data_IF_002610038603
#
_entry.id   IF_002610038603
#
_cell.length_a   1.000
_cell.length_b   1.000
_cell.length_c   1.000
_cell.angle_alpha   90.00
_cell.angle_beta   90.00
_cell.angle_gamma   90.00
#
_symmetry.space_group_name_H-M   'P 1'
#
loop_
_entity.id
_entity.type
_entity.pdbx_description
1 polymer ?
#
# COMPACT_ATOMS: atom_id res chain seq x y z
N UNK A 1 -7.77 5.36 1.38
CA UNK A 1 -7.74 5.93 2.58
C UNK A 1 -7.76 4.77 3.63
N UNK A 2 -8.99 4.18 4.05
CA UNK A 2 -9.33 2.72 4.89
C UNK A 2 -8.18 1.66 4.63
N UNK A 3 -8.32 1.27 3.48
CA UNK A 3 -7.70 0.26 3.07
C UNK A 3 -5.77 0.29 3.17
N UNK A 4 -5.67 1.63 2.60
CA UNK A 4 -4.31 1.74 3.25
C UNK A 4 -3.79 2.21 4.64
N UNK A 5 -4.83 2.15 5.54
CA UNK A 5 -4.38 2.30 6.57
C UNK A 5 -4.42 1.19 7.78
N UNK A 6 -5.26 0.43 7.03
CA UNK A 6 -5.40 -0.80 7.44
C UNK A 6 -4.01 -1.84 7.13
N UNK A 7 -3.82 -1.71 6.05
CA UNK A 7 -2.28 -1.89 5.16
C UNK A 7 -1.02 -1.71 5.87
N UNK A 8 -1.10 -0.65 6.68
CA UNK A 8 -0.09 -0.11 7.48
C UNK A 8 -0.20 -0.50 8.71
N UNK A 9 -1.02 -1.20 9.18
CA UNK A 9 -1.03 -1.12 10.31
C UNK A 9 -0.71 -2.79 10.64
N UNK A 10 -0.80 -3.14 9.75
CA UNK A 10 -0.82 -5.05 9.25
C UNK A 10 0.78 -5.02 9.05
N UNK A 11 1.60 -4.37 8.37
CA UNK A 11 2.77 -4.14 8.28
C UNK A 11 3.77 -4.04 9.49
N UNK A 12 2.90 -2.77 10.34
CA UNK A 12 3.70 -2.61 11.30
C UNK A 12 3.72 -3.68 12.57
N UNK A 13 2.57 -4.55 12.32
CA UNK A 13 2.94 -5.63 13.03
C UNK A 13 4.25 -6.60 12.73
N UNK A 14 4.06 -6.93 11.54
CA UNK A 14 4.51 -8.02 10.77
C UNK A 14 6.45 -7.33 11.37
N UNK A 15 6.45 -6.27 11.27
CA UNK A 15 8.43 -5.67 11.91
C UNK A 15 8.35 -5.92 13.07
N UNK A 16 7.37 -5.56 13.87
CA UNK A 16 7.63 -6.62 15.48
C UNK A 16 7.64 -7.87 15.29
N UNK A 17 7.25 -8.97 14.64
CA UNK A 17 7.54 -9.96 14.51
C UNK A 17 8.98 -10.64 13.87
N UNK A 18 9.31 -9.87 12.80
CA UNK A 18 10.81 -9.92 12.38
C UNK A 18 11.50 -9.49 13.25
N UNK A 19 11.89 -8.77 14.49
CA UNK A 19 12.08 -8.33 15.51
C UNK A 19 12.83 -9.52 16.07
N UNK A 20 11.37 -10.15 16.85
CA UNK A 20 11.36 -11.12 17.98
C UNK A 20 12.05 -12.16 17.27
N UNK A 21 12.04 -12.26 16.13
CA UNK A 21 12.09 -13.13 15.17
C UNK A 21 14.01 -13.24 15.53
N UNK A 22 14.32 -11.99 14.85
CA UNK A 22 15.57 -11.81 14.60
C UNK A 22 16.57 -11.95 16.05
N UNK A 23 16.15 -12.01 17.21
CA UNK A 23 16.25 -11.66 18.71
C UNK A 23 16.33 -13.41 18.93
N UNK A 24 16.06 -14.17 18.31
CA UNK A 24 15.40 -15.12 18.41
C UNK A 24 15.04 -15.30 20.19
N UNK A 25 13.91 -14.42 20.53
CA UNK A 25 13.07 -14.89 21.64
C UNK A 25 11.81 -15.10 20.96
N UNK A 26 11.75 -16.13 21.32
CA UNK A 26 10.41 -17.38 20.32
C UNK A 26 9.11 -16.73 21.55
N UNK A 27 9.33 -16.55 22.71
CA UNK A 27 8.53 -16.51 23.75
C UNK A 27 8.13 -15.47 22.88
N UNK A 28 8.57 -14.06 22.86
CA UNK A 28 8.18 -12.71 22.44
C UNK A 28 7.63 -12.99 21.03
N UNK A 29 8.12 -13.95 19.76
CA UNK A 29 7.60 -14.02 18.94
C UNK A 29 6.38 -14.48 19.18
N UNK A 30 5.80 -15.61 19.91
CA UNK A 30 4.69 -15.87 19.61
C UNK A 30 3.60 -14.81 20.38
N UNK A 31 3.97 -14.30 21.67
CA UNK A 31 2.88 -13.19 22.07
C UNK A 31 2.97 -12.25 20.66
N UNK A 32 4.01 -11.69 19.95
CA UNK A 32 3.42 -10.74 19.29
C UNK A 32 2.82 -11.37 18.02
N UNK A 33 2.83 -12.66 17.88
CA UNK A 33 1.84 -12.88 16.79
C UNK A 33 0.31 -13.14 17.50
N UNK A 34 0.31 -13.70 18.65
CA UNK A 34 -0.83 -13.82 19.13
C UNK A 34 -1.30 -12.38 19.65
N UNK A 35 -0.92 -11.05 19.77
CA UNK A 35 -1.22 -10.14 20.16
C UNK A 35 -1.38 -9.44 18.73
N UNK A 36 -0.73 -9.98 17.71
CA UNK A 36 -1.33 -9.04 16.15
C UNK A 36 -2.86 -9.38 15.64
N UNK A 37 -2.54 -11.49 15.71
CA UNK A 37 -4.59 -11.33 15.83
C UNK A 37 -4.95 -10.94 16.41
N UNK A 38 -4.78 -10.63 17.62
CA UNK A 38 -5.63 -9.51 18.57
C UNK A 38 -6.18 -8.37 18.17
N UNK A 39 -4.96 -7.68 17.66
CA UNK A 39 -5.11 -6.45 17.61
C UNK A 39 -5.83 -6.10 15.88
N UNK A 40 -5.47 -6.82 14.98
CA UNK A 40 -6.10 -7.13 13.75
C UNK A 40 -8.15 -7.19 13.65
N UNK A 41 -8.69 -8.04 14.92
CA UNK A 41 -9.60 -8.26 15.40
C UNK A 41 -10.25 -6.92 15.70
N UNK A 42 -9.43 -6.58 16.84
CA UNK A 42 -10.11 -4.90 17.28
C UNK A 42 -10.11 -3.79 16.10
N UNK A 43 -9.22 -3.82 15.70
CA UNK A 43 -8.62 -3.11 14.71
C UNK A 43 -9.82 -2.86 12.88
N UNK A 44 -9.29 -4.02 13.32
CA UNK A 44 -10.88 -4.07 11.93
C UNK A 44 -12.36 -3.71 12.10
N UNK A 45 -12.99 -4.29 13.07
CA UNK A 45 -13.82 -3.95 13.98
C UNK A 45 -13.94 -2.52 13.79
N UNK A 46 -12.85 -1.91 14.79
CA UNK A 46 -13.07 -0.41 14.61
C UNK A 46 -13.05 0.23 13.84
N UNK A 47 -12.49 -0.23 12.02
CA UNK A 47 -12.73 0.78 10.87
C UNK A 47 -13.81 0.49 10.15
N UNK A 48 -14.47 -0.68 10.71
CA UNK A 48 -15.62 -1.61 9.93
C UNK A 48 -16.97 -0.68 10.13
N UNK A 49 -17.08 -1.23 11.34
CA UNK A 49 -18.48 -0.15 11.99
C UNK A 49 -18.46 0.99 11.19
N UNK A 50 -17.54 2.20 11.66
CA UNK A 50 -18.18 3.79 11.08
C UNK A 50 -18.01 3.44 9.92
N UNK A 51 -17.16 3.02 9.16
CA UNK A 51 -17.04 3.20 7.53
C UNK A 51 -17.78 2.64 6.40
N UNK A 52 -18.75 1.23 6.97
CA UNK A 52 -20.10 0.94 6.76
C UNK A 52 -20.92 1.79 6.30
N UNK A 53 -21.05 2.17 8.20
CA UNK A 53 -22.54 3.12 8.47
C UNK A 53 -22.24 4.58 8.03
N UNK A 54 -20.74 5.08 7.54
CA UNK A 54 -20.91 6.15 6.85
C UNK A 54 -20.47 5.85 5.45
N UNK A 55 -20.70 4.87 4.65
CA UNK A 55 -20.01 4.76 3.23
C UNK A 55 -20.82 5.61 2.68
N UNK A 56 -22.28 5.83 2.35
CA UNK A 56 -22.53 7.13 1.42
C UNK A 56 -22.65 8.18 1.76
N UNK A 57 -22.56 8.79 3.24
CA UNK A 57 -21.88 10.07 3.45
C UNK A 57 -20.78 10.52 2.92
N UNK A 58 -19.96 9.41 3.12
CA UNK A 58 -18.40 9.63 2.04
C UNK A 58 -18.76 9.55 0.50
N UNK A 59 -19.51 8.97 0.02
CA UNK A 59 -19.72 9.20 -1.31
C UNK A 59 -20.12 10.02 -1.99
N UNK A 60 -21.17 10.86 -0.70
CA UNK A 60 -21.63 12.35 -1.15
C UNK A 60 -21.09 13.53 -1.38
N UNK A 61 -20.35 13.31 0.07
CA UNK A 61 -19.10 14.30 0.37
C UNK A 61 -17.82 14.50 -0.74
N UNK A 62 -17.71 12.69 -1.84
CA UNK A 62 -17.39 13.30 -2.90
C UNK A 62 -17.50 13.65 -3.66
N UNK A 63 -18.97 13.91 -4.15
CA UNK A 63 -19.76 14.60 -5.33
C UNK A 63 -19.91 13.34 -6.11
N UNK A 64 -20.04 12.24 -5.81
CA UNK A 64 -20.34 10.79 -6.99
C UNK A 64 -21.80 11.20 -7.11
N UNK A 65 -21.75 10.60 -8.78
CA UNK A 65 -22.90 11.12 -9.34
C UNK A 65 -23.94 10.38 -8.76
N UNK A 66 -25.64 10.76 -8.95
CA UNK A 66 -26.55 10.25 -9.01
C UNK A 66 -26.91 8.73 -8.97
N UNK A 67 -26.67 8.97 -10.51
CA UNK A 67 -26.86 7.52 -10.90
C UNK A 67 -26.42 6.57 -10.74
N UNK A 68 -25.13 6.52 -10.14
CA UNK A 68 -24.34 5.49 -9.71
C UNK A 68 -23.77 5.37 -8.12
N UNK A 69 -23.99 6.39 -7.39
CA UNK A 69 -24.17 6.40 -6.07
C UNK A 69 -24.53 4.86 -5.13
N UNK A 70 -26.07 4.25 -5.71
CA UNK A 70 -26.25 3.15 -5.31
C UNK A 70 -25.52 1.69 -5.51
N UNK A 71 -24.92 1.87 -6.79
CA UNK A 71 -23.69 0.90 -7.09
C UNK A 71 -22.50 0.86 -6.51
N UNK A 72 -22.34 1.99 -6.20
CA UNK A 72 -20.86 2.80 -5.43
C UNK A 72 -20.69 2.36 -4.06
N UNK A 73 -21.98 2.63 -3.37
CA UNK A 73 -22.47 2.43 -2.20
C UNK A 73 -22.24 0.81 -1.82
N UNK A 74 -23.34 0.18 -2.30
CA UNK A 74 -23.28 -1.42 -2.53
C UNK A 74 -22.21 -2.02 -2.84
N UNK A 75 -20.79 -1.50 -3.45
CA UNK A 75 -19.23 -2.05 -3.60
C UNK A 75 -18.76 -1.81 -2.39
N UNK A 76 -19.01 -0.21 -2.03
CA UNK A 76 -17.97 0.15 -0.82
C UNK A 76 -18.35 -0.16 0.42
N UNK A 77 -19.31 -0.85 0.67
CA UNK A 77 -19.89 -1.21 1.99
C UNK A 77 -19.23 -2.51 1.57
N UNK A 78 -19.74 -3.40 0.80
CA UNK A 78 -18.99 -5.16 1.21
C UNK A 78 -17.35 -5.26 1.35
N UNK A 79 -16.34 -4.21 0.54
CA UNK A 79 -15.47 -4.05 0.54
C UNK A 79 -14.95 -3.55 2.29
N UNK A 80 -15.35 -2.38 2.86
CA UNK A 80 -15.35 -2.26 4.38
C UNK A 80 -15.94 -3.51 5.24
N UNK A 81 -16.51 -4.04 4.66
CA UNK A 81 -17.51 -4.98 5.76
C UNK A 81 -16.15 -6.32 5.53
N UNK A 82 -15.45 -6.11 4.36
CA UNK A 82 -14.02 -7.24 4.44
C UNK A 82 -12.87 -6.88 4.70
N UNK A 83 -13.23 -5.85 5.81
CA UNK A 83 -11.28 -5.23 6.40
C UNK A 83 -11.05 -6.47 7.07
N UNK A 84 -11.51 -7.20 7.62
CA UNK A 84 -11.34 -8.05 8.83
C UNK A 84 -10.61 -9.31 7.62
N UNK A 85 -10.48 -9.85 6.68
CA UNK A 85 -10.36 -10.63 6.15
C UNK A 85 -8.82 -9.72 5.00
N UNK A 86 -9.04 -8.72 4.53
CA UNK A 86 -8.09 -7.82 3.71
C UNK A 86 -6.74 -8.11 4.95
N UNK A 87 -6.87 -7.75 6.08
CA UNK A 87 -6.23 -7.32 7.24
C UNK A 87 -5.54 -8.65 7.61
N UNK A 88 -6.40 -9.65 7.57
CA UNK A 88 -6.24 -11.13 8.55
C UNK A 88 -4.63 -11.46 7.53
N UNK A 89 -5.09 -11.32 6.10
CA UNK A 89 -4.34 -11.83 4.96
C UNK A 89 -2.62 -11.22 4.95
N UNK A 90 -2.59 -9.58 5.17
CA UNK A 90 -2.00 -8.61 5.09
C UNK A 90 -0.93 -9.30 6.67
N UNK A 91 -1.68 -9.26 7.75
CA UNK A 91 -0.95 -9.46 8.95
C UNK A 91 -0.18 -11.35 8.96
N UNK A 92 -0.95 -11.98 8.32
CA UNK A 92 -0.19 -13.70 7.97
C UNK A 92 0.92 -13.51 6.66
N UNK A 93 0.50 -12.99 6.30
CA UNK A 93 1.86 -12.31 5.16
C UNK A 93 2.82 -11.99 5.67
N UNK A 94 2.74 -10.50 6.39
CA UNK A 94 3.83 -9.68 7.16
C UNK A 94 5.00 -10.69 8.04
N UNK A 95 3.89 -12.03 8.77
CA UNK A 95 4.64 -12.90 10.05
C UNK A 95 5.52 -13.87 9.41
N UNK A 96 5.13 -14.25 7.86
CA UNK A 96 5.50 -15.09 7.05
C UNK A 96 6.54 -14.28 6.59
N UNK A 97 6.78 -13.26 6.40
CA UNK A 97 7.68 -12.48 5.60
C UNK A 97 8.81 -12.08 7.01
N UNK A 98 8.42 -11.58 7.88
CA UNK A 98 9.20 -11.52 9.24
C UNK A 98 9.90 -12.72 9.62
N UNK A 99 9.36 -14.31 9.38
CA UNK A 99 10.67 -15.63 9.73
C UNK A 99 11.03 -15.72 8.22
N UNK A 100 11.32 -15.24 7.43
CA UNK A 100 11.77 -15.05 6.31
C UNK A 100 11.27 -15.76 5.19
N UNK A 101 10.34 -16.50 5.12
CA UNK A 101 9.37 -16.95 3.87
C UNK A 101 8.54 -15.91 3.36
N UNK A 102 9.14 -15.53 2.65
CA UNK A 102 8.20 -14.61 1.42
C UNK A 102 7.92 -14.86 0.39
N UNK A 103 8.46 -16.22 0.15
CA UNK A 103 7.52 -17.23 -1.11
C UNK A 103 6.19 -17.57 -0.85
N UNK A 104 5.66 -17.97 0.20
CA UNK A 104 4.46 -18.93 0.46
C UNK A 104 3.19 -17.92 0.57
N UNK A 105 3.56 -16.43 0.70
CA UNK A 105 2.54 -15.33 0.81
C UNK A 105 2.02 -15.11 -0.75
N UNK A 106 3.16 -15.45 -1.25
CA UNK A 106 3.23 -15.14 -2.74
C UNK A 106 2.70 -15.78 -3.68
N UNK A 107 2.94 -17.06 -3.52
CA UNK A 107 2.12 -18.28 -3.73
C UNK A 107 0.55 -17.94 -3.77
N UNK A 108 -0.02 -17.90 -2.70
CA UNK A 108 -1.25 -17.64 -2.20
C UNK A 108 -2.06 -16.64 -2.77
N UNK A 109 -1.51 -15.49 -2.85
CA UNK A 109 -1.63 -14.65 -3.59
C UNK A 109 -2.02 -14.27 -4.93
N UNK A 110 -0.98 -15.22 -5.55
CA UNK A 110 -1.39 -15.85 -6.99
C UNK A 110 -3.02 -16.43 -6.99
N UNK A 111 -3.02 -17.21 -5.88
CA UNK A 111 -4.39 -18.03 -5.95
C UNK A 111 -5.47 -17.19 -5.91
N UNK A 112 -5.00 -16.15 -5.22
CA UNK A 112 -6.57 -15.59 -4.58
C UNK A 112 -6.91 -14.84 -5.89
N UNK A 113 -6.00 -14.29 -6.88
CA UNK A 113 -5.89 -12.83 -7.50
C UNK A 113 -6.67 -14.32 -8.72
N UNK A 114 -6.25 -15.66 -9.27
CA UNK A 114 -6.53 -16.08 -9.80
C UNK A 114 -8.22 -16.94 -9.37
N UNK A 115 -8.86 -17.08 -7.98
CA UNK A 115 -9.69 -17.17 -7.56
C UNK A 115 -10.83 -15.50 -7.45
N UNK A 116 -9.94 -14.98 -7.53
CA UNK A 116 -11.05 -13.65 -7.99
C UNK A 116 -11.45 -13.45 -8.93
N UNK A 117 -10.60 -13.63 -10.28
CA UNK A 117 -11.24 -13.73 -11.76
C UNK A 117 -12.47 -14.49 -11.85
N UNK A 118 -12.33 -15.89 -11.35
CA UNK A 118 -12.98 -16.58 -11.48
C UNK A 118 -14.79 -16.31 -10.72
N UNK A 119 -14.51 -15.47 -9.42
CA UNK A 119 -15.69 -15.25 -8.43
C UNK A 119 -15.98 -14.38 -9.61
N UNK A 120 -15.61 -12.96 -9.60
CA UNK A 120 -16.01 -12.15 -10.40
C UNK A 120 -16.81 -12.07 -11.10
N UNK A 121 -16.20 -13.17 -12.56
CA UNK A 121 -17.40 -13.98 -13.56
C UNK A 121 -18.73 -14.61 -13.03
N UNK A 122 -18.42 -15.35 -12.02
CA UNK A 122 -19.40 -16.13 -11.98
C UNK A 122 -20.89 -15.18 -10.80
N UNK A 123 -19.95 -14.41 -10.30
CA UNK A 123 -20.60 -13.70 -9.34
C UNK A 123 -21.67 -12.38 -9.96
N UNK A 124 -20.41 -11.72 -10.83
CA UNK A 124 -21.18 -10.64 -12.25
C UNK A 124 -22.12 -11.23 -12.72
N UNK A 125 -21.71 -11.98 -13.83
CA UNK A 125 -22.69 -12.74 -15.19
C UNK A 125 -23.45 -13.77 -15.21
N UNK A 126 -23.26 -15.07 -14.00
CA UNK A 126 -24.15 -15.95 -13.28
C UNK A 126 -24.86 -15.90 -12.45
N UNK A 127 -24.46 -15.11 -11.36
CA UNK A 127 -25.44 -14.55 -10.25
C UNK A 127 -26.41 -13.10 -10.13
N UNK A 128 -25.73 -12.69 -11.25
CA UNK A 128 -25.58 -10.93 -11.51
C UNK A 128 -26.14 -10.31 -10.57
N UNK A 129 -24.93 -10.31 -9.15
CA UNK A 129 -24.73 -9.10 -8.28
C UNK A 129 -24.71 -7.88 -8.78
N UNK A 130 -23.87 -7.36 -9.94
CA UNK A 130 -23.69 -6.34 -10.51
C UNK A 130 -22.47 -5.89 -9.67
N UNK A 131 -22.18 -5.27 -8.94
CA UNK A 131 -20.81 -4.04 -9.10
C UNK A 131 -20.27 -4.87 -7.39
N UNK A 132 -21.54 -4.88 -6.13
CA UNK A 132 -21.49 -6.15 -5.21
C UNK A 132 -20.84 -7.11 -5.79
N UNK A 133 -21.09 -8.04 -6.84
CA UNK A 133 -20.69 -9.12 -7.34
C UNK A 133 -18.64 -9.18 -6.76
N UNK A 134 -18.32 -7.85 -7.53
CA UNK A 134 -17.04 -7.84 -7.86
C UNK A 134 -16.48 -7.89 -6.21
N UNK A 135 -17.07 -6.79 -5.33
CA UNK A 135 -16.37 -6.76 -4.00
C UNK A 135 -16.55 -7.66 -3.45
N UNK A 136 -18.02 -8.70 -3.20
CA UNK A 136 -17.75 -10.07 -2.34
C UNK A 136 -16.43 -10.91 -3.14
N UNK A 137 -16.23 -11.55 -4.59
CA UNK A 137 -15.47 -11.69 -5.06
C UNK A 137 -14.30 -11.87 -4.86
N UNK A 138 -13.79 -10.00 -4.31
CA UNK A 138 -12.34 -9.33 -3.94
C UNK A 138 -12.57 -10.05 -2.02
N UNK A 139 -13.39 -10.10 -1.36
CA UNK A 139 -13.12 -10.41 -0.10
C UNK A 139 -12.57 -11.77 0.45
N UNK A 140 -13.89 -12.79 -0.72
CA UNK A 140 -13.73 -14.17 -0.38
C UNK A 140 -12.67 -14.84 -0.84
N UNK A 141 -11.85 -14.26 -1.84
CA UNK A 141 -10.30 -14.28 -2.56
C UNK A 141 -9.42 -13.82 -1.54
N UNK A 142 -9.49 -12.25 -0.63
CA UNK A 142 -8.68 -12.69 0.45
C UNK A 142 -9.00 -13.35 1.69
N UNK A 143 -9.95 -13.48 1.77
CA UNK A 143 -10.12 -14.65 3.08
C UNK A 143 -9.78 -15.98 2.91
N UNK A 144 -9.89 -16.44 1.50
CA UNK A 144 -9.30 -17.86 1.08
C UNK A 144 -7.84 -17.58 1.54
N UNK A 145 -7.28 -16.21 0.86
CA UNK A 145 -5.81 -16.46 0.92
C UNK A 145 -5.23 -16.59 2.46
N UNK A 146 -6.03 -15.56 2.86
CA UNK A 146 -5.49 -15.51 5.07
C UNK A 146 -5.39 -16.71 5.69
N UNK A 147 -6.54 -17.35 5.06
CA UNK A 147 -7.08 -18.90 6.03
C UNK A 147 -5.70 -19.60 5.42
N UNK A 148 -5.62 -19.56 3.69
CA UNK A 148 -4.57 -20.81 3.79
C UNK A 148 -3.09 -20.12 3.83
N UNK A 149 -2.82 -19.11 4.60
CA UNK A 149 -1.59 -18.40 5.21
C UNK A 149 -1.59 -18.56 6.75
N UNK A 150 -2.24 -18.78 7.32
CA UNK A 150 -2.73 -19.23 9.01
C UNK A 150 -2.38 -20.88 8.75
N UNK A 151 -3.11 -21.31 8.04
CA UNK A 151 -3.04 -22.81 8.01
C UNK A 151 -1.55 -23.08 7.51
N UNK A 152 -1.00 -22.64 6.73
CA UNK A 152 0.42 -23.03 6.28
C UNK A 152 1.24 -22.82 7.34
N UNK A 153 0.96 -21.45 7.66
CA UNK A 153 2.20 -20.73 8.91
C UNK A 153 1.93 -21.78 10.41
N UNK A 154 0.88 -21.86 10.76
CA UNK A 154 0.74 -23.12 12.18
C UNK A 154 1.15 -24.73 11.81
N UNK A 155 1.14 -25.00 10.96
CA UNK A 155 1.28 -26.64 10.39
C UNK A 155 2.57 -26.60 10.36
N UNK A 156 3.47 -25.61 9.56
CA UNK A 156 4.30 -25.87 9.36
C UNK A 156 5.72 -25.05 10.29
N UNK A 157 5.56 -23.92 10.86
CA UNK A 157 6.61 -23.35 12.04
C UNK A 157 5.88 -23.39 13.18
N UNK A 158 6.47 -24.62 13.91
CA UNK A 158 6.30 -24.83 15.49
C UNK A 158 6.39 -23.37 16.39
N UNK A 159 7.60 -22.82 15.72
CA UNK A 159 7.92 -21.27 16.54
C UNK A 159 6.73 -20.47 16.98
N UNK A 160 5.53 -20.33 15.65
CA UNK A 160 4.55 -19.73 15.50
C UNK A 160 3.79 -20.07 15.62
N UNK A 161 3.30 -21.19 16.71
CA UNK A 161 2.80 -22.48 17.10
C UNK A 161 2.21 -21.33 18.74
N UNK A 162 0.72 -21.03 18.83
CA UNK A 162 0.83 -19.88 20.30
C UNK A 162 -0.30 -20.79 20.97
N UNK A 163 0.21 -20.91 22.34
CA UNK A 163 -0.91 -21.29 23.35
C UNK A 163 -1.73 -20.34 23.91
N UNK A 164 -2.35 -20.65 24.76
CA UNK A 164 -4.08 -19.88 25.20
C UNK A 164 -2.67 -18.68 26.43
N UNK A 165 -1.44 -18.87 26.62
CA UNK A 165 -0.95 -18.27 27.92
C UNK A 165 -0.27 -17.23 26.49
N UNK A 166 -0.01 -17.30 25.38
CA UNK A 166 0.31 -16.24 24.53
C UNK A 166 -0.83 -15.16 24.43
N UNK A 167 -1.82 -15.40 24.43
CA UNK A 167 -3.10 -14.49 24.02
C UNK A 167 -3.60 -13.49 25.77
N UNK A 168 -2.53 -12.55 25.64
CA UNK A 168 -3.04 -11.54 26.88
C UNK A 168 -2.41 -10.13 26.31
N UNK A 169 -3.51 -9.16 26.45
CA UNK A 169 -3.51 -7.74 26.26
C UNK A 169 -2.29 -7.23 27.43
N UNK A 170 -1.02 -6.91 27.28
CA UNK A 170 0.15 -5.93 27.95
C UNK A 170 -0.01 -5.12 27.21
N UNK A 171 0.09 -3.79 28.27
CA UNK A 171 0.39 -2.64 27.89
C UNK A 171 1.70 -1.69 26.91
N UNK A 172 2.79 -2.71 27.03
CA UNK A 172 4.29 -2.40 26.64
C UNK A 172 3.79 -3.45 25.38
N UNK A 173 3.63 -4.65 24.87
CA UNK A 173 3.35 -5.02 23.81
C UNK A 173 2.61 -4.40 23.07
N UNK A 174 1.35 -3.84 23.48
CA UNK A 174 -0.02 -3.11 22.71
C UNK A 174 0.92 -1.88 21.95
N UNK A 175 1.61 -1.14 23.33
CA UNK A 175 2.04 0.16 22.45
C UNK A 175 3.42 0.51 21.74
N UNK A 176 3.93 -1.11 21.93
CA UNK A 176 5.10 -1.27 20.64
C UNK A 176 4.72 -1.43 19.50
N UNK A 177 3.55 -2.47 19.57
CA UNK A 177 3.34 -2.46 18.27
C UNK A 177 2.09 -1.76 17.59
N UNK A 178 1.65 -0.45 18.46
CA UNK A 178 0.89 0.40 17.69
C UNK A 178 1.97 1.22 17.56
N UNK A 179 2.50 1.59 18.15
CA UNK A 179 4.00 2.56 17.98
C UNK A 179 4.49 2.76 16.49
N UNK A 180 4.75 1.48 16.01
CA UNK A 180 4.97 1.92 14.60
C UNK A 180 3.84 1.39 14.03
N UNK A 181 3.10 0.57 13.88
CA UNK A 181 1.59 0.21 13.45
C UNK A 181 0.78 1.64 12.76
N UNK A 182 0.49 2.59 13.77
CA UNK A 182 -0.04 3.79 13.25
C UNK A 182 0.57 4.66 12.71
N UNK A 183 2.21 5.19 12.42
CA UNK A 183 2.57 5.79 11.89
C UNK A 183 2.96 5.24 10.34
N UNK A 184 2.95 4.09 10.67
CA UNK A 184 2.99 3.47 9.04
C UNK A 184 1.54 3.38 8.35
N UNK A 185 0.38 3.13 9.39
CA UNK A 185 -0.93 3.22 8.81
C UNK A 185 -1.38 4.90 8.34
N UNK A 186 -0.69 5.76 9.02
CA UNK A 186 -0.49 7.31 8.91
C UNK A 186 -0.20 7.47 7.54
N UNK A 187 1.18 7.80 7.20
CA UNK A 187 2.06 7.40 6.30
C UNK A 187 1.37 6.76 4.89
N UNK A 188 0.46 5.86 4.62
CA UNK A 188 -0.29 5.90 3.67
C UNK A 188 -1.51 6.40 3.67
N UNK A 189 -2.09 6.73 4.57
CA UNK A 189 -3.13 7.82 4.36
C UNK A 189 -3.04 9.19 3.89
N UNK A 190 -1.88 9.76 4.88
CA UNK A 190 -1.37 11.13 4.18
C UNK A 190 -0.95 11.17 2.47
N UNK A 191 -0.28 9.81 2.12
CA UNK A 191 0.19 9.79 0.26
C UNK A 191 -1.25 9.61 -0.15
N UNK A 192 -2.02 8.76 0.17
CA UNK A 192 -3.44 8.84 -0.73
C UNK A 192 -4.12 10.42 -0.28
N UNK A 193 -3.84 11.43 0.58
CA UNK A 193 -4.41 12.84 0.44
C UNK A 193 -4.07 13.57 -0.81
N UNK A 194 -2.33 13.14 -0.85
CA UNK A 194 -1.96 13.82 -1.49
C UNK A 194 -1.56 13.65 -2.76
N UNK A 195 -2.18 12.23 -3.49
CA UNK A 195 -2.80 11.71 -4.78
C UNK A 195 -4.10 12.76 -4.66
N UNK A 196 -5.10 12.39 -3.90
CA UNK A 196 -6.41 13.06 -4.26
C UNK A 196 -6.46 14.66 -4.37
N UNK A 197 -5.56 15.10 -3.67
CA UNK A 197 -4.65 16.83 -4.18
C UNK A 197 -4.84 17.09 -5.46
N UNK A 198 -4.02 16.16 -5.81
CA UNK A 198 -3.06 16.17 -7.52
C UNK A 198 -4.16 16.34 -8.19
N UNK A 199 -4.96 14.91 -7.74
CA UNK A 199 -6.21 14.94 -8.83
C UNK A 199 -6.89 16.21 -9.09
N UNK A 200 -7.35 16.20 -7.77
CA UNK A 200 -8.14 18.16 -7.69
C UNK A 200 -7.52 19.02 -8.87
N UNK A 201 -6.30 19.45 -8.10
CA UNK A 201 -5.91 19.75 -9.37
C UNK A 201 -5.21 20.15 -11.16
N UNK A 202 -5.21 18.45 -11.06
CA UNK A 202 -5.65 18.33 -12.64
C UNK A 202 -6.97 18.57 -13.26
N UNK A 203 -8.04 17.92 -12.58
CA UNK A 203 -9.77 18.67 -12.48
C UNK A 203 -9.85 20.03 -13.36
N UNK A 204 -9.26 20.61 -13.03
CA UNK A 204 -9.08 22.55 -13.35
C UNK A 204 -8.97 22.16 -15.21
N UNK A 205 -8.33 21.48 -15.71
CA UNK A 205 -7.57 21.54 -16.80
C UNK A 205 -8.64 20.83 -17.93
N UNK A 206 -9.80 20.42 -17.59
CA UNK A 206 -10.67 19.91 -18.37
C UNK A 206 -10.32 18.38 -18.86
N UNK A 207 -11.33 17.81 -19.63
CA UNK A 207 -11.18 16.43 -19.72
C UNK A 207 -10.20 15.53 -20.42
N UNK A 208 -9.56 16.05 -21.54
CA UNK A 208 -8.74 15.68 -22.11
C UNK A 208 -7.43 15.66 -21.26
N UNK A 209 -6.59 16.63 -20.29
CA UNK A 209 -5.49 16.51 -19.29
C UNK A 209 -6.30 15.73 -18.10
N UNK A 210 -7.38 15.32 -17.84
CA UNK A 210 -7.82 14.59 -17.09
C UNK A 210 -7.32 13.11 -17.43
N UNK A 211 -7.97 13.03 -18.95
CA UNK A 211 -7.97 11.77 -18.96
C UNK A 211 -6.48 11.36 -19.52
N UNK A 212 -5.77 11.95 -20.21
CA UNK A 212 -3.95 12.01 -20.53
C UNK A 212 -3.12 11.66 -18.96
N UNK A 213 -3.67 12.53 -17.65
CA UNK A 213 -3.41 12.66 -16.25
C UNK A 213 -3.25 11.09 -15.88
N UNK A 214 -4.77 10.82 -15.54
CA UNK A 214 -4.90 9.29 -15.53
C UNK A 214 -4.62 8.35 -15.75
N UNK A 215 -4.33 8.18 -17.30
CA UNK A 215 -3.46 6.97 -17.85
C UNK A 215 -2.04 7.47 -17.74
N UNK A 216 -1.75 8.21 -17.97
CA UNK A 216 -0.22 8.20 -17.25
C UNK A 216 0.25 7.80 -15.64
N UNK A 217 -0.39 8.04 -14.86
CA UNK A 217 -0.45 7.79 -13.83
C UNK A 217 -1.12 5.88 -13.46
N UNK A 218 -1.47 5.28 -14.45
CA UNK A 218 -1.34 3.99 -14.70
C UNK A 218 -0.14 3.80 -14.55
N UNK A 219 0.30 4.19 -15.55
CA UNK A 219 1.83 3.97 -16.61
C UNK A 219 3.20 3.76 -14.97
N UNK A 220 2.81 5.33 -14.47
CA UNK A 220 3.61 5.59 -13.52
C UNK A 220 3.54 4.27 -12.30
N UNK A 221 2.28 3.97 -11.90
CA UNK A 221 1.91 2.68 -10.85
C UNK A 221 2.74 1.41 -11.30
N UNK A 222 2.28 0.80 -12.58
CA UNK A 222 2.84 -0.35 -12.99
C UNK A 222 4.56 -0.02 -12.67
N UNK A 223 5.29 1.17 -12.86
CA UNK A 223 6.93 1.12 -13.12
C UNK A 223 7.24 1.23 -11.66
N UNK A 224 6.38 1.83 -11.01
CA UNK A 224 6.78 2.33 -9.62
C UNK A 224 6.55 0.81 -8.38
N UNK A 225 6.22 -0.19 -9.19
CA UNK A 225 5.27 -1.25 -7.89
C UNK A 225 6.44 -1.76 -7.53
N UNK A 226 7.47 -1.65 -7.82
CA UNK A 226 8.82 -2.44 -6.87
C UNK A 226 9.62 -1.65 -6.14
N UNK A 227 9.60 -0.54 -5.81
CA UNK A 227 9.70 0.85 -4.90
C UNK A 227 9.55 0.08 -3.24
N UNK A 228 8.11 0.43 -3.35
CA UNK A 228 7.50 -0.26 -2.01
C UNK A 228 7.60 -1.75 -2.03
N UNK A 229 7.45 -3.10 -3.03
CA UNK A 229 7.95 -3.97 -2.29
C UNK A 229 9.56 -4.27 -1.40
N UNK A 230 10.15 -3.63 -3.00
CA UNK A 230 11.90 -3.58 -1.99
C UNK A 230 12.00 -2.68 -0.65
N UNK A 231 11.01 -1.71 0.12
CA UNK A 231 10.54 -1.06 0.99
C UNK A 231 10.15 -1.63 1.99
N UNK A 232 9.12 -3.03 1.75
CA UNK A 232 8.66 -3.91 2.51
C UNK A 232 10.05 -5.24 3.19
N UNK A 233 10.40 -5.68 1.84
CA UNK A 233 12.21 -6.46 2.51
C UNK A 233 12.80 -5.78 2.85
N UNK A 234 13.36 -4.06 2.94
CA UNK A 234 14.20 -3.71 3.61
C UNK A 234 13.58 -3.60 5.51
N UNK A 235 12.05 -3.12 5.46
CA UNK A 235 11.64 -3.04 6.52
C UNK A 235 11.78 -4.58 7.47
N UNK A 236 11.58 -5.67 6.73
CA UNK A 236 11.86 -6.87 7.67
C UNK A 236 13.03 -7.45 7.61
N UNK A 237 13.79 -7.05 6.68
CA UNK A 237 15.32 -6.92 7.24
C UNK A 237 15.99 -6.37 8.05
N UNK A 238 15.84 -5.33 7.76
CA UNK A 238 16.76 -4.25 8.97
C UNK A 238 16.17 -4.27 10.35
N UNK A 239 14.73 -5.08 10.44
CA UNK A 239 13.94 -5.26 11.70
C UNK A 239 14.65 -6.99 12.62
N UNK A 240 14.36 -7.98 11.35
CA UNK A 240 15.70 -9.15 11.91
C UNK A 240 17.05 -9.05 12.65
N UNK A 241 17.61 -8.19 11.64
CA UNK A 241 19.04 -7.94 11.81
C UNK A 241 19.33 -6.79 13.35
N UNK A 242 18.35 -5.72 13.41
CA UNK A 242 18.41 -4.80 14.71
C UNK A 242 18.04 -5.79 15.80
N UNK A 243 17.03 -6.67 16.06
CA UNK A 243 16.74 -7.99 16.67
C UNK A 243 17.68 -8.71 17.09
N UNK A 244 18.63 -9.27 15.70
CA UNK A 244 20.00 -9.53 16.06
C UNK A 244 20.81 -8.98 16.50
N UNK A 245 21.15 -7.25 16.88
CA UNK A 245 21.69 -7.08 17.20
C UNK A 245 23.13 -6.84 15.71
N UNK A 246 22.57 -7.12 14.89
CA UNK A 246 23.98 -6.85 13.56
C UNK A 246 23.94 -5.80 12.93
N UNK A 247 24.14 -4.89 13.48
CA UNK A 247 24.43 -3.45 12.91
C UNK A 247 24.84 -3.72 11.76
N UNK A 248 26.16 -3.98 11.57
CA UNK A 248 26.90 -3.87 10.70
C UNK A 248 26.43 -4.26 9.51
N UNK A 249 25.44 -5.66 9.32
CA UNK A 249 24.45 -6.13 8.69
C UNK A 249 23.35 -5.13 8.04
N UNK A 250 22.90 -4.17 9.02
CA UNK A 250 21.97 -2.99 8.34
C UNK A 250 22.58 -2.38 7.43
N UNK A 251 23.82 -1.86 7.37
CA UNK A 251 24.37 -0.58 6.67
C UNK A 251 25.14 -1.77 5.70
N UNK A 252 25.16 -2.65 5.50
CA UNK A 252 25.94 -3.58 4.28
C UNK A 252 24.42 -3.42 3.94
N UNK A 253 23.36 -4.04 3.98
CA UNK A 253 22.00 -3.97 3.57
C UNK A 253 21.57 -2.66 3.07
N UNK A 254 21.84 -1.52 3.30
CA UNK A 254 21.50 -0.57 3.22
C UNK A 254 21.98 -0.10 2.04
N UNK A 255 23.36 0.00 2.26
CA UNK A 255 24.65 0.41 0.78
C UNK A 255 24.17 -0.77 -0.36
N UNK A 256 23.95 -1.80 -0.55
CA UNK A 256 23.16 -3.06 -0.90
C UNK A 256 21.75 -2.44 -1.66
N UNK A 257 20.82 -2.04 -0.80
CA UNK A 257 19.35 -1.28 -0.97
C UNK A 257 19.45 0.02 -2.25
N UNK A 258 20.37 0.59 -1.95
CA UNK A 258 20.97 1.80 -2.51
C UNK A 258 21.40 1.54 -4.07
N UNK A 259 21.54 0.67 -4.07
CA UNK A 259 22.50 0.19 -5.88
C UNK A 259 21.08 -0.21 -6.15
N UNK A 260 20.74 -1.44 -5.67
CA UNK A 260 19.28 -1.79 -6.39
C UNK A 260 18.08 -1.04 -6.49
N UNK A 261 17.90 0.29 -5.91
CA UNK A 261 17.28 1.71 -6.40
C UNK A 261 17.69 1.91 -7.47
N UNK A 262 19.11 2.59 -7.23
CA UNK A 262 19.50 2.58 -8.93
C UNK A 262 19.01 1.70 -10.23
N UNK A 263 19.16 0.85 -10.23
CA UNK A 263 18.58 -0.40 -11.19
C UNK A 263 17.38 -0.11 -11.31
N UNK A 264 16.64 -0.36 -10.37
CA UNK A 264 14.59 -0.34 -10.40
C UNK A 264 14.62 1.30 -10.54
N UNK A 265 15.04 2.44 -10.37
CA UNK A 265 14.56 3.53 -10.77
C UNK A 265 14.76 3.21 -12.63
N UNK A 266 16.44 3.22 -12.54
CA UNK A 266 16.47 3.21 -14.09
C UNK A 266 15.56 2.55 -15.21
N UNK A 267 14.80 1.10 -14.74
CA UNK A 267 13.86 0.76 -15.11
C UNK A 267 13.07 1.04 -15.32
N UNK A 268 12.46 1.70 -14.15
CA UNK A 268 10.65 2.52 -14.16
C UNK A 268 10.79 3.42 -14.76
N UNK A 269 12.31 4.38 -14.82
CA UNK A 269 12.14 5.64 -16.15
C UNK A 269 11.87 5.00 -17.37
N UNK A 270 12.90 3.71 -17.67
CA UNK A 270 12.95 3.11 -19.34
C UNK A 270 11.36 2.71 -19.80
N UNK A 271 10.43 2.43 -18.77
CA UNK A 271 9.38 2.23 -19.17
C UNK A 271 8.30 3.74 -19.32
N UNK A 272 8.47 4.01 -18.44
CA UNK A 272 7.91 5.90 -18.41
C UNK A 272 8.16 6.49 -19.93
N UNK A 273 9.43 6.60 -20.52
CA UNK A 273 9.83 6.89 -21.29
C UNK A 273 9.70 6.35 -22.68
N UNK A 274 10.08 4.95 -23.04
CA UNK A 274 9.93 4.26 -24.13
C UNK A 274 8.81 3.37 -23.92
N UNK A 275 8.44 2.59 -23.06
CA UNK A 275 6.74 1.95 -23.04
C UNK A 275 5.54 3.08 -22.76
N UNK A 276 5.41 4.00 -22.01
CA UNK A 276 4.51 5.12 -22.25
C UNK A 276 3.26 5.12 -22.96
N UNK A 277 4.22 5.57 -24.02
CA UNK A 277 3.06 5.95 -25.05
C UNK A 277 1.99 4.43 -25.39
N UNK A 278 2.63 3.41 -25.71
CA UNK A 278 2.34 1.78 -25.66
C UNK A 278 1.24 1.28 -24.54
N UNK A 279 1.94 1.82 -23.50
CA UNK A 279 0.92 1.46 -22.53
C UNK A 279 -0.10 2.36 -22.15
N UNK A 280 -0.03 4.18 -22.25
CA UNK A 280 -0.95 4.78 -22.47
C UNK A 280 -2.29 4.45 -23.70
N UNK A 281 -1.79 3.70 -24.28
CA UNK A 281 -3.13 3.21 -25.85
C UNK A 281 -3.89 2.29 -24.91
N UNK A 282 -3.54 1.61 -24.44
CA UNK A 282 -4.07 0.37 -23.44
C UNK A 282 -5.53 1.51 -22.53
N UNK A 283 -5.01 2.20 -21.94
CA UNK A 283 -6.31 2.72 -21.27
C UNK A 283 -6.80 3.88 -21.75
N UNK A 284 -6.59 4.45 -22.66
CA UNK A 284 -7.99 5.26 -23.91
C UNK A 284 -8.03 5.08 -25.08
N UNK A 285 -9.51 4.45 -25.29
CA UNK A 285 -9.93 4.25 -26.82
C UNK A 285 -9.81 5.37 -27.69
N UNK A 286 -8.64 5.30 -28.95
CA UNK A 286 -8.41 6.22 -29.54
C UNK A 286 -7.83 7.54 -29.00
N UNK A 287 -7.02 7.76 -28.22
CA UNK A 287 -6.45 8.66 -27.88
C UNK A 287 -6.12 10.37 -28.85
N UNK A 288 -6.69 11.00 -28.49
CA UNK A 288 -6.16 12.27 -29.40
C UNK A 288 -4.27 12.54 -29.34
N UNK A 289 -3.80 13.09 -29.90
CA UNK A 289 -2.31 13.46 -29.89
C UNK A 289 -1.92 14.43 -28.71
N UNK A 290 -3.18 15.05 -28.45
CA UNK A 290 -3.08 16.04 -27.03
C UNK A 290 -3.27 15.53 -26.52
N UNK A 291 -3.90 14.11 -25.99
CA UNK A 291 -3.75 13.20 -24.69
C UNK A 291 -2.28 12.65 -24.98
N UNK A 292 -1.73 12.41 -25.98
CA UNK A 292 -0.40 11.36 -25.78
C UNK A 292 0.37 12.76 -25.42
N UNK A 293 0.62 13.80 -26.19
CA UNK A 293 1.63 14.80 -25.60
C UNK A 293 1.49 15.12 -24.15
N UNK A 294 0.12 15.31 -23.60
CA UNK A 294 -0.01 15.58 -21.91
C UNK A 294 0.86 14.41 -21.31
N UNK A 295 0.05 13.14 -21.69
CA UNK A 295 0.53 12.06 -20.86
C UNK A 295 2.03 11.82 -21.03
N UNK A 296 2.35 12.06 -22.10
CA UNK A 296 4.10 11.67 -22.34
C UNK A 296 4.96 13.31 -21.65
N UNK A 297 4.94 14.13 -21.55
CA UNK A 297 5.11 15.51 -20.83
C UNK A 297 5.22 15.01 -19.40
N UNK A 298 3.94 13.93 -18.85
CA UNK A 298 4.28 13.60 -17.74
C UNK A 298 5.05 13.04 -17.06
N UNK A 299 5.28 11.29 -17.93
CA UNK A 299 5.97 10.63 -17.73
C UNK A 299 7.12 10.86 -18.28
N UNK A 300 7.79 11.56 -19.07
CA UNK A 300 8.90 12.39 -19.11
C UNK A 300 9.89 13.31 -17.57
N UNK A 301 8.49 14.04 -16.92
CA UNK A 301 8.50 14.73 -16.11
C UNK A 301 9.85 13.85 -15.20
N UNK A 302 8.56 12.89 -14.64
CA UNK A 302 8.65 12.23 -13.78
C UNK A 302 9.81 10.95 -13.72
N UNK A 303 10.38 10.75 -14.52
CA UNK A 303 11.52 9.70 -15.16
C UNK A 303 12.74 9.78 -14.42
N UNK A 304 12.76 11.25 -14.38
CA UNK A 304 13.99 12.13 -14.27
C UNK A 304 14.01 12.00 -12.84
N UNK A 305 12.76 11.91 -12.10
CA UNK A 305 12.85 11.79 -10.45
C UNK A 305 12.62 10.24 -9.59
N UNK A 306 12.47 9.17 -10.53
CA UNK A 306 12.35 8.31 -10.51
C UNK A 306 13.21 7.42 -8.69
N UNK A 307 14.92 8.11 -9.39
CA UNK A 307 15.93 7.84 -8.47
C UNK A 307 15.36 8.16 -6.62
N UNK A 308 15.35 9.48 -6.37
CA UNK A 308 14.82 10.03 -5.19
C UNK A 308 13.75 9.54 -4.88
N UNK A 309 12.43 8.84 -5.42
CA UNK A 309 11.38 8.41 -5.02
C UNK A 309 12.20 6.78 -4.48
N UNK A 310 12.76 5.89 -5.19
CA UNK A 310 13.37 5.02 -4.92
C UNK A 310 13.88 4.75 -3.42
N UNK A 311 14.76 6.31 -2.96
CA UNK A 311 15.52 6.30 -1.93
C UNK A 311 14.28 6.89 -0.83
N UNK A 312 13.61 7.51 -1.44
CA UNK A 312 12.59 7.87 -0.21
C UNK A 312 11.85 6.17 0.37
N UNK A 313 11.03 5.32 -0.51
CA UNK A 313 11.14 3.95 -0.16
C UNK A 313 12.28 3.65 0.64
N UNK A 314 13.47 3.39 0.51
CA UNK A 314 14.68 2.19 0.93
C UNK A 314 14.71 3.17 2.16
N UNK A 315 14.30 4.54 2.26
CA UNK A 315 15.08 4.97 3.81
C UNK A 315 13.92 4.99 4.62
N UNK A 316 12.37 4.92 4.27
CA UNK A 316 11.61 5.30 5.23
C UNK A 316 11.19 4.06 5.91
N UNK A 317 11.01 2.80 4.76
CA UNK A 317 10.96 1.38 5.14
C UNK A 317 12.35 0.98 6.14
N UNK A 318 13.24 1.43 5.60
CA UNK A 318 14.79 0.65 6.77
C UNK A 318 14.08 1.79 8.36
N UNK A 319 13.71 2.66 8.27
CA UNK A 319 13.24 3.63 9.74
C UNK A 319 12.21 2.77 10.06
N UNK A 320 11.22 2.60 9.47
CA UNK A 320 10.38 1.92 10.47
C UNK A 320 10.56 0.32 10.67
N UNK A 321 11.59 -0.12 9.76
CA UNK A 321 12.23 -1.45 10.46
C UNK A 321 13.16 -1.51 11.42
N UNK A 322 13.49 -0.08 11.70
CA UNK A 322 14.42 0.56 13.00
C UNK A 322 13.69 0.72 14.04
N UNK A 323 12.05 0.59 14.01
CA UNK A 323 11.38 1.43 15.29
C UNK A 323 11.24 2.47 15.34
N UNK A 324 11.47 3.01 13.97
CA UNK A 324 11.71 4.72 14.37
C UNK A 324 10.35 5.34 12.88
N UNK A 325 9.37 4.54 13.47
CA UNK A 325 7.50 4.68 12.75
C UNK A 325 7.72 6.11 12.54
N UNK A 326 8.11 6.93 13.54
CA UNK A 326 7.52 8.57 13.95
C UNK A 326 8.14 9.38 12.49
N UNK A 327 9.78 9.25 11.93
CA UNK A 327 10.48 9.85 10.89
C UNK A 327 9.60 9.55 9.91
N UNK A 328 9.06 8.22 9.02
CA UNK A 328 8.80 8.19 8.11
C UNK A 328 7.29 8.91 8.07
N UNK A 329 6.32 8.77 9.22
CA UNK A 329 5.45 9.63 9.10
C UNK A 329 5.40 11.23 8.76
N UNK A 330 6.23 11.69 9.73
CA UNK A 330 6.72 13.02 9.50
C UNK A 330 7.31 13.93 8.18
N UNK A 331 7.62 12.62 7.75
CA UNK A 331 8.51 13.16 6.15
C UNK A 331 7.37 12.73 5.54
N UNK A 332 5.96 11.80 5.41
CA UNK A 332 5.06 11.75 4.65
C UNK A 332 4.14 13.52 4.94
N UNK A 333 4.06 13.85 5.71
CA UNK A 333 3.34 15.20 6.23
C UNK A 333 4.13 16.32 5.49
N UNK A 334 5.57 16.09 5.64
CA UNK A 334 6.09 17.47 5.30
C UNK A 334 5.73 17.15 3.21
N UNK A 335 5.64 15.81 2.87
CA UNK A 335 5.59 15.66 1.02
C UNK A 335 4.35 16.36 0.86
N UNK A 336 3.24 15.77 1.89
CA UNK A 336 2.02 16.54 1.34
C UNK A 336 1.78 18.09 1.69
N UNK A 337 2.27 18.66 2.24
CA UNK A 337 2.65 20.08 2.74
C UNK A 337 3.56 20.95 2.09
N UNK A 338 4.25 20.35 1.31
CA UNK A 338 5.00 20.36 0.26
C UNK A 338 4.38 20.49 -1.17
N UNK A 339 3.33 19.46 -1.26
CA UNK A 339 2.71 19.48 -2.61
C UNK A 339 1.60 20.60 -2.60
N UNK A 340 1.06 20.52 -1.46
CA UNK A 340 -0.58 21.79 -1.51
C UNK A 340 0.30 22.52 -1.65
N UNK A 341 1.74 23.38 -1.53
CA UNK A 341 2.20 24.65 -1.42
C UNK A 341 3.20 24.86 -3.33
N UNK A 342 3.15 23.77 -3.94
CA UNK A 342 3.89 23.86 -4.80
C UNK A 342 2.62 23.70 -6.03
N UNK A 343 1.60 23.49 -5.41
CA UNK A 343 0.50 23.85 -6.26
C UNK A 343 -0.42 24.96 -6.58
N UNK A 344 -0.66 25.34 -4.80
CA UNK A 344 -0.94 26.62 -4.73
C UNK A 344 -0.10 27.87 -5.55
N UNK A 345 1.12 27.74 -5.31
CA UNK A 345 2.07 28.50 -5.93
C UNK A 345 2.22 28.99 -7.11
N UNK A 346 2.66 27.72 -7.52
CA UNK A 346 2.91 27.30 -9.44
C UNK A 346 1.67 27.07 -10.72
N UNK A 347 -0.07 26.61 -9.70
CA UNK A 347 -0.76 26.61 -10.80
C UNK A 347 -1.23 27.48 -11.48
N UNK A 348 -1.36 28.68 -11.13
CA UNK A 348 -1.70 29.99 -11.64
C UNK A 348 -0.89 30.27 -12.83
N UNK A 349 0.68 30.31 -12.47
CA UNK A 349 1.42 31.42 -13.25
C UNK A 349 1.74 30.29 -14.41
N UNK A 350 2.21 28.60 -14.30
CA UNK A 350 2.78 27.92 -14.91
C UNK A 350 1.46 26.91 -15.54
N UNK A 351 0.62 26.47 -15.02
CA UNK A 351 -0.73 25.46 -15.42
C UNK A 351 -0.50 24.14 -15.44
N UNK A 352 -0.26 23.41 -16.26
CA UNK A 352 -0.49 22.28 -16.70
C UNK A 352 1.25 21.72 -16.03
N UNK A 353 2.32 22.17 -16.23
CA UNK A 353 3.82 21.99 -15.53
C UNK A 353 3.77 21.92 -14.13
N UNK A 354 2.62 22.78 -13.31
CA UNK A 354 2.54 22.92 -11.73
C UNK A 354 2.28 21.35 -11.24
N UNK A 355 1.26 20.76 -12.32
CA UNK A 355 1.04 19.44 -11.67
C UNK A 355 2.08 18.32 -12.05
N UNK A 356 2.51 18.56 -13.16
CA UNK A 356 4.00 17.80 -13.50
C UNK A 356 5.26 17.46 -11.93
N UNK A 357 5.06 18.44 -12.26
CA UNK A 357 6.61 19.06 -10.89
C UNK A 357 6.19 18.94 -9.42
N UNK A 358 4.60 18.74 -9.18
CA UNK A 358 4.26 18.75 -7.69
C UNK A 358 4.90 17.53 -7.06
N UNK A 359 4.80 16.55 -7.82
CA UNK A 359 5.18 14.90 -7.01
C UNK A 359 6.82 15.06 -7.32
N UNK A 360 7.36 15.58 -8.28
CA UNK A 360 9.07 15.26 -8.63
C UNK A 360 10.11 16.45 -7.08
N UNK A 361 8.93 17.42 -7.23
CA UNK A 361 9.47 18.63 -6.58
C UNK A 361 9.68 17.94 -4.80
N UNK A 362 8.08 17.24 -4.44
CA UNK A 362 8.09 16.75 -3.10
C UNK A 362 8.81 15.24 -2.93
N UNK A 363 9.88 15.11 -4.31
CA UNK A 363 10.50 13.90 -3.83
C UNK A 363 12.14 14.24 -3.52
N UNK A 364 12.37 15.09 -3.64
CA UNK A 364 14.21 16.44 -3.12
C UNK A 364 13.92 16.82 -1.90
#
# INVERSE_FOLDING_TARGET
LVLGFANGIAQGFGVMVSHAFGAKDFKLLKHYVALSLILTAIVSLLLTIPTVAASRQFLILMKTPDNILGLADSYIKVIFAGILLTMSYNVAAGILRGIGDSKTPLYFLILSSFLNIVLDLFLIVVVKLGTAGAAYATIIAQGVSALLCFIYMFRKFDILKTSREDYYLDGYGVFNMLSIGIPMALNYSITAIGTMILQGAVNIFGSSVVAAFTAASKVENLSTQTMPTLGTAIATYCGQNLGAGKYKRIYEGMRKGFFICIFISLAASAICVFGGRFIVSWFVSNPSEEIFSSAMQYLNTISFFMLPLAWIFLYRNALQGLNRGLVPMLSGVVEMVCRIIVIAVTLNPFGYWAVRLASPITWL
#
